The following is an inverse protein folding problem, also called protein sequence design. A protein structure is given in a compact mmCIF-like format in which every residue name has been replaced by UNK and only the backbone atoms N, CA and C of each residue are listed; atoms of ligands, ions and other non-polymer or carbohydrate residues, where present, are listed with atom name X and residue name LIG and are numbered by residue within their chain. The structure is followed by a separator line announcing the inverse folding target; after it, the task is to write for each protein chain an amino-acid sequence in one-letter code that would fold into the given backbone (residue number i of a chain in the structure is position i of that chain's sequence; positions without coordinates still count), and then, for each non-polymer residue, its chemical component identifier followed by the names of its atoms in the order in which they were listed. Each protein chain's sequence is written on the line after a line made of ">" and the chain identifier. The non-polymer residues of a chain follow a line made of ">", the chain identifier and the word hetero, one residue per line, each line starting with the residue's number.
data_IF_997791975615
#
_entry.id   IF_997791975615
#
_cell.length_a   1.000
_cell.length_b   1.000
_cell.length_c   1.000
_cell.angle_alpha   90.00
_cell.angle_beta   90.00
_cell.angle_gamma   90.00
#
_symmetry.space_group_name_H-M   'P 1'
#
loop_
_entity.id
_entity.type
_entity.pdbx_description
1 polymer ?
#
# COMPACT_ATOMS: atom_id res chain seq x y z
N UNK A 1 -7.38 -25.68 5.48
CA UNK A 1 -6.33 -25.44 4.29
C UNK A 1 -6.84 -24.31 3.84
N UNK A 2 -8.29 -24.13 2.80
CA UNK A 2 -8.99 -22.99 2.62
C UNK A 2 -9.03 -21.94 3.06
N UNK A 3 -9.80 -22.07 4.29
CA UNK A 3 -9.86 -20.59 5.42
C UNK A 3 -8.85 -20.01 5.98
N UNK A 4 -7.40 -20.89 5.62
CA UNK A 4 -6.40 -20.24 6.12
C UNK A 4 -5.60 -19.54 5.08
N UNK A 5 -6.16 -19.90 3.79
CA UNK A 5 -5.38 -19.33 2.32
C UNK A 5 -6.59 -17.73 2.37
N UNK A 6 -7.44 -18.02 2.66
CA UNK A 6 -9.05 -17.48 2.69
C UNK A 6 -7.99 -16.24 3.40
N UNK A 7 -7.61 -16.49 4.83
CA UNK A 7 -7.65 -15.55 5.83
C UNK A 7 -5.62 -14.61 5.20
N UNK A 8 -5.45 -15.27 4.36
CA UNK A 8 -4.33 -14.89 4.06
C UNK A 8 -4.20 -13.62 2.92
N UNK A 9 -5.34 -13.93 1.96
CA UNK A 9 -6.17 -12.71 1.22
C UNK A 9 -6.40 -12.15 1.52
N UNK A 10 -7.27 -12.11 2.74
CA UNK A 10 -7.69 -11.43 3.41
C UNK A 10 -7.28 -10.18 4.01
N UNK A 11 -6.08 -10.39 4.49
CA UNK A 11 -4.53 -9.66 4.94
C UNK A 11 -3.71 -9.34 3.94
N UNK A 12 -4.11 -10.16 2.64
CA UNK A 12 -3.03 -8.90 1.68
C UNK A 12 -4.00 -7.98 0.89
N UNK A 13 -5.09 -7.90 0.79
CA UNK A 13 -6.05 -7.01 0.62
C UNK A 13 -5.80 -6.03 1.67
N UNK A 14 -6.22 -6.39 2.72
CA UNK A 14 -6.03 -4.92 3.94
C UNK A 14 -4.17 -4.29 3.64
N UNK A 15 -3.27 -5.44 3.75
CA UNK A 15 -2.02 -4.60 3.23
C UNK A 15 -2.21 -3.55 2.06
N UNK A 16 -2.71 -4.48 1.34
CA UNK A 16 -2.86 -3.45 0.10
C UNK A 16 -3.63 -2.17 0.21
N UNK A 17 -4.43 -2.06 0.69
CA UNK A 17 -5.77 -1.06 0.43
C UNK A 17 -4.80 0.35 1.71
N UNK A 18 -4.62 -0.08 3.22
CA UNK A 18 -3.21 0.26 3.76
C UNK A 18 -2.55 1.15 3.25
N UNK A 19 -1.38 0.46 2.21
CA UNK A 19 -0.49 0.72 0.99
C UNK A 19 -1.03 2.10 0.40
N UNK A 20 -1.99 1.57 -0.28
CA UNK A 20 -2.98 2.77 -1.32
C UNK A 20 -3.14 4.20 -0.56
N UNK A 21 -3.77 4.06 0.80
CA UNK A 21 -4.15 5.28 1.77
C UNK A 21 -2.92 6.21 2.46
N UNK A 22 -1.85 5.35 2.69
CA UNK A 22 -0.55 6.04 3.00
C UNK A 22 -0.26 6.71 2.11
N UNK A 23 -0.03 6.33 0.45
CA UNK A 23 0.40 6.95 -0.43
C UNK A 23 -0.23 8.20 -1.12
N UNK A 24 -2.00 8.18 -0.94
CA UNK A 24 -2.85 9.26 -0.95
C UNK A 24 -2.71 10.62 -0.23
N UNK A 25 -2.77 9.97 1.21
CA UNK A 25 -1.92 10.66 2.37
C UNK A 25 -0.84 11.45 2.56
N UNK A 26 -0.10 11.24 1.74
CA UNK A 26 1.40 11.61 1.00
C UNK A 26 1.71 12.39 0.06
N UNK A 27 0.69 11.82 -0.99
CA UNK A 27 0.36 13.06 -2.04
C UNK A 27 0.02 14.44 -1.77
N UNK A 28 -1.18 13.58 -0.45
CA UNK A 28 -1.96 15.31 0.01
C UNK A 28 -1.07 16.54 0.42
N UNK A 29 -0.32 15.65 1.58
CA UNK A 29 1.12 16.26 1.95
C UNK A 29 1.68 17.13 1.13
N UNK A 30 2.47 16.33 0.52
CA UNK A 30 3.33 16.90 -0.78
C UNK A 30 2.92 18.35 -1.76
N UNK A 31 1.39 18.02 -2.11
CA UNK A 31 0.49 19.33 -2.77
C UNK A 31 0.17 20.15 -1.59
N UNK A 32 0.36 20.02 -0.46
CA UNK A 32 -0.05 21.50 0.45
C UNK A 32 1.47 22.12 0.47
N UNK A 33 2.47 21.08 0.59
CA UNK A 33 3.83 21.71 0.80
C UNK A 33 4.72 21.56 -0.60
N UNK A 34 4.04 21.85 -1.59
CA UNK A 34 4.55 22.00 -2.84
C UNK A 34 6.19 21.23 -3.03
N UNK A 35 5.85 19.94 -2.40
CA UNK A 35 6.81 19.23 -2.56
C UNK A 35 6.55 18.17 -4.12
N UNK A 36 8.08 17.75 -4.83
CA UNK A 36 7.65 16.85 -5.98
C UNK A 36 7.10 16.04 -5.70
N UNK A 37 6.14 15.66 -6.34
CA UNK A 37 5.10 14.10 -6.34
C UNK A 37 5.94 12.79 -6.44
N UNK A 38 7.02 12.91 -7.69
CA UNK A 38 7.46 11.87 -7.73
C UNK A 38 8.81 11.70 -7.01
N UNK A 39 9.58 10.71 -6.66
CA UNK A 39 10.11 10.39 -6.03
C UNK A 39 11.22 9.15 -6.28
N UNK A 40 12.10 8.68 -7.08
CA UNK A 40 12.31 7.76 -7.90
C UNK A 40 13.31 7.12 -6.78
N UNK A 41 14.11 7.96 -6.23
CA UNK A 41 14.74 6.98 -5.10
C UNK A 41 13.62 5.84 -4.19
N UNK A 42 12.42 6.37 -4.26
CA UNK A 42 11.60 5.46 -3.41
C UNK A 42 11.30 4.51 -3.75
N UNK A 43 11.01 4.29 -5.73
CA UNK A 43 10.68 3.16 -6.10
C UNK A 43 11.29 2.44 -6.52
N UNK A 44 13.37 2.86 -6.46
CA UNK A 44 14.09 1.67 -6.00
C UNK A 44 14.20 1.17 -4.68
N UNK A 45 14.21 1.66 -3.53
CA UNK A 45 14.22 1.57 -2.54
C UNK A 45 12.67 0.56 -2.15
N UNK A 46 11.93 0.66 -2.82
CA UNK A 46 10.89 -0.25 -2.60
C UNK A 46 11.58 -1.64 -3.42
N UNK A 47 11.59 -1.38 -4.48
CA UNK A 47 11.89 -3.00 -5.40
C UNK A 47 13.42 -3.53 -4.65
N UNK A 48 14.67 -3.21 -4.39
CA UNK A 48 15.69 -3.60 -3.28
C UNK A 48 15.00 -4.03 -2.40
N UNK A 49 14.09 -4.20 -1.51
CA UNK A 49 13.20 -4.51 -0.16
C UNK A 49 13.10 -5.70 -0.72
N UNK A 50 11.92 -5.96 -1.73
CA UNK A 50 11.13 -6.51 -2.67
C UNK A 50 12.28 -8.08 -3.03
N UNK A 51 13.24 -7.18 -3.42
CA UNK A 51 14.30 -8.56 -3.98
C UNK A 51 15.10 -8.88 -2.83
N UNK A 52 15.36 -8.34 -1.59
CA UNK A 52 15.91 -8.79 -0.38
C UNK A 52 14.59 -10.09 0.14
N UNK A 53 13.90 -9.46 0.09
CA UNK A 53 12.39 -10.11 0.77
C UNK A 53 12.41 -11.63 0.00
N UNK A 54 12.27 -11.10 -1.36
CA UNK A 54 11.88 -12.73 -2.14
C UNK A 54 13.47 -13.57 -1.98
N UNK A 55 14.21 -12.92 -1.71
CA UNK A 55 15.48 -14.16 -1.46
C UNK A 55 15.58 -14.71 0.19
N UNK A 56 15.39 -13.84 0.67
CA UNK A 56 15.05 -14.66 2.01
C UNK A 56 14.36 -15.86 2.10
N UNK A 57 13.13 -15.89 1.43
CA UNK A 57 12.22 -16.78 1.38
C UNK A 57 11.27 -17.44 0.25
N UNK A 58 12.45 -17.18 -0.78
CA UNK A 58 12.69 -18.35 -1.57
C UNK A 58 11.54 -17.95 -3.11
N UNK A 59 11.55 -17.06 -2.71
CA UNK A 59 10.25 -15.74 -3.58
C UNK A 59 10.98 -15.75 -4.81
N UNK A 60 10.37 -15.97 -6.47
CA UNK A 60 10.92 -15.62 -7.38
C UNK A 60 11.02 -13.81 -7.28
N UNK A 61 12.50 -13.07 -7.07
CA UNK A 61 12.26 -11.64 -7.26
C UNK A 61 11.52 -10.94 -8.30
N UNK A 62 11.92 -12.06 -9.63
CA UNK A 62 10.84 -11.27 -11.10
C UNK A 62 9.53 -10.93 -10.32
N UNK A 63 8.81 -12.60 -9.82
CA UNK A 63 7.26 -12.13 -9.44
C UNK A 63 7.10 -10.92 -8.32
N UNK A 64 8.06 -10.77 -7.40
CA UNK A 64 7.91 -9.73 -6.82
C UNK A 64 8.13 -8.12 -6.90
N UNK A 65 9.43 -7.83 -7.94
CA UNK A 65 9.20 -7.55 -8.96
C UNK A 65 8.02 -6.27 -9.59
N UNK A 66 7.67 -7.47 -10.18
CA UNK A 66 6.13 -7.34 -11.01
C UNK A 66 4.74 -6.87 -9.97
N UNK A 67 4.52 -7.84 -9.28
CA UNK A 67 3.47 -7.19 -8.12
C UNK A 67 3.92 -5.88 -7.55
N UNK A 68 4.86 -5.69 -7.07
CA UNK A 68 5.34 -3.68 -6.69
C UNK A 68 5.31 -2.71 -8.35
N UNK A 69 5.72 -3.09 -9.75
CA UNK A 69 5.37 -2.52 -10.65
C UNK A 69 3.92 -1.99 -10.53
N UNK A 70 2.94 -2.93 -10.31
CA UNK A 70 1.69 -2.92 -10.73
C UNK A 70 1.14 -2.01 -9.40
N UNK A 71 1.40 -2.36 -8.35
CA UNK A 71 0.74 -1.39 -7.44
C UNK A 71 1.18 -0.13 -7.16
N UNK A 72 2.59 0.21 -7.72
CA UNK A 72 2.76 1.50 -7.65
C UNK A 72 2.77 2.11 -8.69
N UNK A 73 1.93 1.31 -9.91
CA UNK A 73 1.56 2.12 -11.40
C UNK A 73 -0.36 2.49 -10.64
N UNK A 74 -0.49 1.59 -9.78
CA UNK A 74 -2.12 1.81 -9.89
C UNK A 74 -2.11 2.77 -8.70
N UNK A 75 -0.76 3.11 -7.84
CA UNK A 75 -0.74 4.53 -6.75
C UNK A 75 -0.62 5.80 -7.63
N UNK A 76 -0.26 5.40 -8.99
CA UNK A 76 0.03 7.11 -9.32
C UNK A 76 -1.20 7.31 -10.66
N UNK A 77 -1.84 6.55 -10.66
CA UNK A 77 -3.46 6.20 -11.29
C UNK A 77 -4.35 6.76 -10.09
N UNK A 78 -4.03 6.62 -9.14
CA UNK A 78 -5.18 6.99 -8.25
C UNK A 78 -4.79 8.46 -6.98
N UNK A 79 -3.40 8.86 -7.67
CA UNK A 79 -2.93 9.92 -7.36
C UNK A 79 -3.38 11.00 -8.27
N UNK A 80 -2.95 10.70 -9.74
CA UNK A 80 -3.32 11.49 -11.16
C UNK A 80 -5.12 11.83 -10.66
N UNK A 81 -6.19 10.70 -10.38
CA UNK A 81 -7.45 10.92 -10.29
C UNK A 81 -7.78 12.09 -9.21
N UNK A 82 -6.96 11.34 -7.81
CA UNK A 82 -6.92 12.73 -6.76
C UNK A 82 -6.68 14.19 -6.81
N UNK A 83 -6.18 14.38 -7.43
CA UNK A 83 -5.19 15.68 -8.61
C UNK A 83 -6.30 16.16 -9.78
N UNK A 84 -6.71 15.28 -10.17
CA UNK A 84 -7.83 16.13 -11.13
C UNK A 84 -8.94 16.34 -10.34
N UNK A 85 -9.82 15.52 -9.12
CA UNK A 85 -10.73 16.19 -8.15
C UNK A 85 -10.65 17.11 -7.39
N UNK A 86 -9.26 17.94 -7.96
CA UNK A 86 -8.91 19.29 -6.88
C UNK A 86 -8.44 18.87 -5.40
N UNK A 87 -8.47 17.69 -5.10
CA UNK A 87 -7.29 16.91 -3.47
C UNK A 87 -9.11 16.76 -2.94
N UNK A 88 -10.30 16.57 -3.40
CA UNK A 88 -11.00 15.93 -2.54
C UNK A 88 -11.18 14.85 -1.44
N UNK A 89 -11.37 15.20 -0.50
CA UNK A 89 -10.96 13.88 0.66
C UNK A 89 -10.74 12.42 0.27
N UNK A 90 -10.16 11.70 0.19
CA UNK A 90 -10.62 10.65 0.06
C UNK A 90 -11.11 9.39 0.69
N UNK A 91 -12.29 9.09 0.77
CA UNK A 91 -13.17 8.74 1.81
C UNK A 91 -12.35 7.76 2.90
N UNK A 92 -12.12 7.93 4.03
CA UNK A 92 -11.14 7.58 5.29
C UNK A 92 -11.73 5.92 5.13
N UNK A 93 -11.22 5.04 4.82
CA UNK A 93 -11.87 3.71 5.25
C UNK A 93 -12.07 3.60 7.10
N UNK A 94 -12.93 3.61 7.54
CA UNK A 94 -13.64 3.02 8.65
C UNK A 94 -12.89 1.28 8.72
N UNK A 95 -11.77 2.11 9.33
CA UNK A 95 -10.89 0.41 10.29
C UNK A 95 -11.78 0.45 11.48
N UNK A 96 -12.83 -0.57 11.37
CA UNK A 96 -12.95 -1.21 12.60
C UNK A 96 -11.73 -1.36 13.55
N UNK A 97 -11.57 -0.59 14.75
CA UNK A 97 -10.44 -1.15 15.02
C UNK A 97 -10.76 -2.39 16.03
N UNK A 98 -10.88 -2.94 15.94
CA UNK A 98 -10.84 -4.27 16.64
C UNK A 98 -10.51 -4.36 18.52
N UNK A 99 -11.23 -2.97 18.94
CA UNK A 99 -10.60 -3.32 20.41
C UNK A 99 -11.31 -4.44 20.87
N UNK A 100 -10.69 -5.84 21.31
CA UNK A 100 -11.04 -7.08 22.42
C UNK A 100 -9.87 -6.49 23.51
N UNK A 101 -10.39 -5.65 24.14
CA UNK A 101 -10.21 -5.90 25.70
C UNK A 101 -10.71 -6.91 26.26
N UNK A 102 -9.87 -8.00 27.27
CA UNK A 102 -10.98 -9.32 27.48
C UNK A 102 -11.38 -9.02 29.00
N UNK A 103 -12.34 -10.13 29.06
CA UNK A 103 -13.01 -10.30 30.18
C UNK A 103 -13.08 -11.67 30.12
N UNK A 104 -12.37 -12.25 31.17
CA UNK A 104 -12.12 -13.22 32.03
C UNK A 104 -12.07 -12.85 33.79
N UNK A 105 -13.57 -13.53 33.88
CA UNK A 105 -13.91 -13.48 35.66
C UNK A 105 -14.17 -15.31 35.35
#
# INVERSE_FOLDING_TARGET
>A
MRARLDAADAALLDAVRTRLDICLRIGEYKRLHQVPMMQPHRIAQVHANAARYAADHGIDPAFLRTLYDTIITETCRLEDEWIASGGAPVPTPVHASASARGAVS
#
